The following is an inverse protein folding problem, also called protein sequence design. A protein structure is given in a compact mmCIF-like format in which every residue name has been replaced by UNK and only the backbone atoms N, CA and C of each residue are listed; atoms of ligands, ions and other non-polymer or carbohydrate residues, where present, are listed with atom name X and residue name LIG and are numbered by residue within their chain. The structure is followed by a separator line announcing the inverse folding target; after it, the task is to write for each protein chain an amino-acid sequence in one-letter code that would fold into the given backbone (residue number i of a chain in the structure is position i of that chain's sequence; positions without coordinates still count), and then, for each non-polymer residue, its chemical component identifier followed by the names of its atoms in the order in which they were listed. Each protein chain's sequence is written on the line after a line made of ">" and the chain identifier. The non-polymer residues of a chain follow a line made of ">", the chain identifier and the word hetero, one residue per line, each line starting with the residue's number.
data_IF_455368210454
#
_entry.id   IF_455368210454
#
_cell.length_a   1.000
_cell.length_b   1.000
_cell.length_c   1.000
_cell.angle_alpha   90.00
_cell.angle_beta   90.00
_cell.angle_gamma   90.00
#
_symmetry.space_group_name_H-M   'P 1'
#
loop_
_entity.id
_entity.type
_entity.pdbx_description
1 polymer ?
#
# COMPACT_ATOMS: atom_id res chain seq x y z
N UNK A 1 37.40 -9.71 5.90
CA UNK A 1 36.03 -9.08 6.47
C UNK A 1 35.23 -10.18 6.98
N UNK A 2 34.56 -9.76 8.25
CA UNK A 2 34.25 -10.71 9.42
C UNK A 2 32.75 -10.68 8.77
N UNK A 3 32.13 -11.47 7.99
CA UNK A 3 30.76 -11.51 7.64
C UNK A 3 29.99 -11.96 9.28
N UNK A 4 29.65 -11.17 9.97
CA UNK A 4 28.61 -11.90 11.27
C UNK A 4 27.20 -12.35 10.27
N UNK A 5 27.03 -13.64 10.62
CA UNK A 5 25.90 -13.91 10.04
C UNK A 5 25.15 -13.73 10.45
N UNK A 6 24.43 -13.64 12.13
CA UNK A 6 23.95 -13.23 12.83
C UNK A 6 23.01 -11.72 12.72
N UNK A 7 24.12 -10.60 12.16
CA UNK A 7 23.95 -8.97 12.05
C UNK A 7 22.94 -9.14 10.78
N UNK A 8 23.49 -10.08 10.32
CA UNK A 8 23.01 -9.96 8.35
C UNK A 8 21.62 -10.53 8.49
N UNK A 9 20.97 -11.12 9.09
CA UNK A 9 19.47 -11.93 9.46
C UNK A 9 19.04 -10.93 10.32
N UNK A 10 19.28 -10.24 11.68
CA UNK A 10 18.69 -8.79 12.02
C UNK A 10 18.26 -8.15 11.04
N UNK A 11 19.19 -7.52 9.86
CA UNK A 11 18.97 -6.63 8.99
C UNK A 11 18.20 -7.05 7.79
N UNK A 12 17.86 -8.37 7.44
CA UNK A 12 17.12 -8.49 6.51
C UNK A 12 15.85 -8.64 6.58
N UNK A 13 15.64 -9.38 8.24
CA UNK A 13 14.47 -9.11 9.43
C UNK A 13 13.68 -7.66 8.98
N UNK A 14 14.87 -6.85 9.32
CA UNK A 14 14.41 -5.39 9.68
C UNK A 14 14.05 -4.89 8.08
N UNK A 15 14.56 -5.05 7.39
CA UNK A 15 14.42 -4.38 5.95
C UNK A 15 13.15 -5.16 5.08
N UNK A 16 12.85 -6.62 5.77
CA UNK A 16 11.57 -7.79 5.39
C UNK A 16 10.24 -7.04 5.60
N UNK A 17 10.33 -6.59 7.40
CA UNK A 17 8.93 -5.69 7.82
C UNK A 17 8.98 -4.23 7.78
N UNK A 18 10.17 -3.60 7.05
CA UNK A 18 9.86 -2.34 6.85
C UNK A 18 9.16 -2.66 5.50
N UNK A 19 9.08 -3.49 4.42
CA UNK A 19 8.75 -3.31 3.11
C UNK A 19 7.21 -4.10 3.16
N UNK A 20 6.95 -5.28 4.23
CA UNK A 20 5.61 -5.55 4.16
C UNK A 20 4.67 -4.66 4.96
N UNK A 21 5.43 -3.63 5.42
CA UNK A 21 4.48 -2.62 6.35
C UNK A 21 3.88 -1.97 4.99
N UNK A 22 4.56 -1.33 3.96
CA UNK A 22 4.01 -0.68 2.90
C UNK A 22 2.50 -1.37 1.85
N UNK A 23 3.01 -3.12 2.00
CA UNK A 23 1.90 -4.00 1.29
C UNK A 23 0.84 -3.68 2.36
N UNK A 24 0.59 -3.75 3.81
CA UNK A 24 0.18 -3.67 4.88
C UNK A 24 -1.07 -2.62 5.14
N UNK A 25 -0.30 -1.14 5.10
CA UNK A 25 -0.76 -0.10 4.99
C UNK A 25 -1.76 0.84 3.60
N UNK A 26 -1.20 -0.63 2.76
CA UNK A 26 -2.26 -0.51 1.19
C UNK A 26 -3.35 -1.33 1.07
N UNK A 27 -3.26 -2.74 2.07
CA UNK A 27 -4.35 -3.53 2.26
C UNK A 27 -5.10 -2.78 3.23
N UNK A 28 -4.77 -2.18 4.11
CA UNK A 28 -6.09 -1.47 5.50
C UNK A 28 -6.35 -0.40 5.08
N UNK A 29 -6.21 0.34 3.78
CA UNK A 29 -6.96 1.22 3.57
C UNK A 29 -8.08 0.75 2.81
N UNK A 30 -7.45 -0.47 1.86
CA UNK A 30 -8.90 -0.96 0.78
C UNK A 30 -9.98 -1.54 1.64
N UNK A 31 -9.53 -2.05 3.08
CA UNK A 31 -10.44 -2.80 3.60
C UNK A 31 -11.14 -2.02 4.75
N UNK A 32 -10.72 -0.76 5.26
CA UNK A 32 -11.33 0.20 5.83
C UNK A 32 -12.79 1.04 4.76
N UNK A 33 -12.03 1.13 3.18
CA UNK A 33 -13.42 1.56 3.03
C UNK A 33 -14.53 0.40 2.61
N UNK A 34 -13.95 -0.80 2.28
CA UNK A 34 -14.89 -1.78 1.73
C UNK A 34 -15.77 -2.09 3.45
N UNK A 35 -15.08 -1.67 4.45
CA UNK A 35 -15.66 -2.26 5.47
C UNK A 35 -16.88 -0.95 5.88
N UNK A 36 -16.78 0.43 5.74
CA UNK A 36 -17.68 1.52 5.46
C UNK A 36 -18.42 1.35 4.35
N UNK A 37 -17.92 1.48 3.26
CA UNK A 37 -18.96 1.20 2.41
C UNK A 37 -20.82 0.88 2.72
N UNK A 38 -20.88 0.11 3.09
CA UNK A 38 -22.10 -0.38 3.20
C UNK A 38 -22.94 0.83 4.34
N UNK A 39 -21.91 1.41 5.14
CA UNK A 39 -23.10 2.15 6.23
C UNK A 39 -22.99 3.97 5.60
N UNK A 40 -21.83 4.54 4.18
CA UNK A 40 -22.13 5.42 3.72
C UNK A 40 -23.27 5.02 2.86
N UNK A 41 -23.75 4.01 1.78
CA UNK A 41 -24.56 3.50 1.14
C UNK A 41 -25.65 3.99 1.65
N UNK A 42 -25.95 3.66 2.84
CA UNK A 42 -27.42 3.56 3.93
C UNK A 42 -27.32 4.81 4.14
N UNK A 43 -26.66 5.84 4.44
CA UNK A 43 -26.64 7.24 4.68
C UNK A 43 -26.83 8.12 3.83
N UNK A 44 -26.60 7.89 2.44
CA UNK A 44 -26.50 9.05 1.80
C UNK A 44 -27.39 8.27 0.45
N UNK A 45 -27.88 7.19 0.44
CA UNK A 45 -28.83 6.42 -0.26
C UNK A 45 -28.11 6.16 -1.69
N UNK A 46 -26.91 5.93 -1.82
CA UNK A 46 -25.85 5.54 -2.78
C UNK A 46 -26.81 4.80 -3.76
N UNK A 47 -26.72 5.37 -4.89
CA UNK A 47 -27.04 3.79 -6.28
C UNK A 47 -25.91 2.91 -6.11
N UNK A 48 -26.20 1.72 -6.72
CA UNK A 48 -24.99 0.70 -7.12
C UNK A 48 -23.53 1.17 -7.57
N UNK A 49 -24.01 2.44 -8.67
CA UNK A 49 -23.48 2.42 -9.78
C UNK A 49 -22.38 3.94 -8.98
N UNK A 50 -22.85 4.54 -7.88
CA UNK A 50 -22.21 5.25 -7.32
C UNK A 50 -20.94 4.38 -5.78
N UNK A 51 -21.71 3.46 -5.63
CA UNK A 51 -21.21 2.49 -4.34
C UNK A 51 -20.04 2.40 -5.38
N UNK A 52 -20.04 1.65 -6.91
CA UNK A 52 -19.17 0.78 -7.33
C UNK A 52 -17.94 2.42 -7.71
N UNK A 53 -18.24 3.38 -8.30
CA UNK A 53 -17.61 4.33 -8.53
C UNK A 53 -16.38 4.61 -7.36
N UNK A 54 -16.86 4.86 -6.52
CA UNK A 54 -16.76 5.71 -5.58
C UNK A 54 -15.24 4.61 -4.78
N UNK A 55 -15.73 3.05 -4.62
CA UNK A 55 -14.40 1.90 -4.79
C UNK A 55 -13.48 1.86 -5.76
N UNK A 56 -13.70 1.99 -6.85
CA UNK A 56 -13.28 1.94 -7.95
C UNK A 56 -12.23 3.17 -7.85
N UNK A 57 -12.72 4.76 -7.68
CA UNK A 57 -11.89 5.58 -7.84
C UNK A 57 -10.54 5.46 -7.03
N UNK A 58 -10.70 4.79 -5.95
CA UNK A 58 -9.38 4.58 -5.40
C UNK A 58 -8.48 3.60 -5.86
N UNK A 59 -8.45 2.53 -6.53
CA UNK A 59 -8.16 1.53 -7.45
C UNK A 59 -7.29 2.43 -8.61
N UNK A 60 -8.20 3.28 -9.35
CA UNK A 60 -7.61 4.34 -10.39
C UNK A 60 -7.00 5.31 -9.88
N UNK A 61 -6.91 5.79 -8.62
CA UNK A 61 -5.61 6.62 -7.89
C UNK A 61 -4.41 5.77 -7.85
N UNK A 62 -4.66 4.88 -7.62
CA UNK A 62 -3.09 4.03 -7.26
C UNK A 62 -2.74 3.56 -8.26
N UNK A 63 -3.02 3.45 -9.08
CA UNK A 63 -2.22 3.20 -10.54
C UNK A 63 -1.02 4.07 -11.18
N UNK A 64 -1.38 5.49 -10.83
CA UNK A 64 -0.28 6.67 -11.06
C UNK A 64 0.82 7.02 -9.74
N UNK A 65 -0.19 6.18 -8.44
CA UNK A 65 0.41 6.40 -7.44
C UNK A 65 1.45 4.94 -7.70
N UNK A 66 1.30 4.03 -7.98
CA UNK A 66 2.41 2.62 -8.25
C UNK A 66 3.11 3.05 -9.09
N UNK A 67 2.99 3.57 -10.41
CA UNK A 67 4.02 3.98 -11.39
C UNK A 67 5.51 5.00 -10.73
N UNK A 68 4.80 6.50 -10.15
CA UNK A 68 5.24 7.07 -9.20
C UNK A 68 6.41 6.87 -8.55
N UNK A 69 5.82 5.67 -7.76
CA UNK A 69 6.39 5.04 -6.30
C UNK A 69 7.06 3.88 -6.88
N UNK A 70 7.25 3.44 -8.12
CA UNK A 70 8.64 2.82 -8.97
C UNK A 70 9.64 3.65 -9.45
N UNK A 71 9.08 4.85 -9.86
CA UNK A 71 10.02 5.74 -10.20
C UNK A 71 10.73 6.57 -9.57
N UNK A 72 10.33 6.92 -8.45
CA UNK A 72 10.67 7.58 -7.35
C UNK A 72 11.78 6.51 -6.76
N UNK A 73 11.09 5.28 -6.66
CA UNK A 73 11.98 3.73 -5.80
C UNK A 73 13.48 3.79 -6.44
N UNK A 74 13.31 3.81 -8.09
CA UNK A 74 14.31 4.05 -8.76
C UNK A 74 15.66 5.25 -8.72
N UNK A 75 14.77 6.17 -8.85
CA UNK A 75 15.67 7.56 -8.84
C UNK A 75 16.06 7.88 -7.24
N UNK A 76 15.27 8.06 -6.01
CA UNK A 76 16.03 7.71 -4.61
C UNK A 76 17.28 6.75 -4.42
N UNK A 77 17.07 5.79 -5.20
CA UNK A 77 17.98 4.46 -4.90
C UNK A 77 17.28 3.55 -3.34
N UNK A 78 17.11 2.18 -4.01
CA UNK A 78 16.22 1.17 -3.10
C UNK A 78 17.62 1.01 -2.29
N UNK A 79 18.20 2.26 -1.46
CA UNK A 79 19.45 2.69 -1.41
C UNK A 79 20.91 2.59 -2.48
N UNK A 80 21.16 3.95 -2.39
CA UNK A 80 22.39 3.99 -3.14
C UNK A 80 23.30 2.38 -2.76
N UNK A 81 23.37 2.23 -3.94
CA UNK A 81 25.22 0.70 -4.28
C UNK A 81 25.88 1.31 -3.27
#
# INVERSE_FOLDING_TARGET
>A
MKHNPTNSILYLVSACLVATLGGMLFGYDTGVINGSLQFVEQRFQLSPEMKGFAASSALLACIPGAILAGLFGDWLGRRKT
#
